data_IF_834000153827
#
_entry.id   IF_834000153827
#
_cell.length_a   1.000
_cell.length_b   1.000
_cell.length_c   1.000
_cell.angle_alpha   90.00
_cell.angle_beta   90.00
_cell.angle_gamma   90.00
#
_symmetry.space_group_name_H-M   'P 1'
#
loop_
_entity.id
_entity.type
_entity.pdbx_description
1 polymer ?
#
# COMPACT_ATOMS: atom_id res chain seq x y z
N UNK A 1 -54.61 -57.00 -6.07
CA UNK A 1 -54.27 -56.17 -5.27
C UNK A 1 -52.93 -56.21 -5.13
N UNK A 2 -52.00 -55.34 -5.95
CA UNK A 2 -50.49 -55.13 -5.80
C UNK A 2 -50.38 -53.64 -6.43
N UNK A 3 -50.45 -52.86 -5.84
CA UNK A 3 -49.98 -51.51 -6.33
C UNK A 3 -48.71 -51.16 -7.24
N UNK A 4 -48.85 -50.69 -8.38
CA UNK A 4 -48.19 -49.53 -9.39
C UNK A 4 -47.17 -48.81 -8.23
N UNK A 5 -46.32 -48.65 -8.35
CA UNK A 5 -45.16 -47.60 -7.72
C UNK A 5 -44.90 -46.75 -8.94
N UNK A 6 -44.93 -45.36 -8.84
CA UNK A 6 -44.72 -44.45 -9.81
C UNK A 6 -43.23 -44.33 -9.11
N UNK A 7 -42.18 -44.64 -10.59
CA UNK A 7 -40.55 -44.03 -10.46
C UNK A 7 -40.68 -42.60 -10.89
N UNK A 8 -40.60 -41.70 -9.79
CA UNK A 8 -40.58 -39.95 -10.27
C UNK A 8 -38.62 -40.21 -10.52
N UNK A 9 -38.38 -40.11 -11.78
CA UNK A 9 -36.96 -39.71 -12.44
C UNK A 9 -36.55 -38.24 -11.87
N UNK A 10 -36.00 -38.22 -10.97
CA UNK A 10 -35.10 -37.15 -9.98
C UNK A 10 -34.08 -36.55 -11.91
N UNK A 11 -34.19 -35.89 -11.98
CA UNK A 11 -33.36 -34.88 -12.89
C UNK A 11 -32.08 -34.38 -12.04
N UNK A 12 -30.82 -34.94 -11.91
CA UNK A 12 -29.96 -34.59 -11.79
C UNK A 12 -29.06 -33.51 -12.17
N UNK A 13 -29.67 -31.62 -12.16
CA UNK A 13 -28.99 -31.08 -13.18
C UNK A 13 -27.38 -31.50 -12.38
N UNK A 14 -26.17 -31.76 -13.22
CA UNK A 14 -25.12 -31.89 -13.36
C UNK A 14 -25.27 -30.07 -13.11
N UNK A 15 -24.92 -29.14 -12.34
CA UNK A 15 -23.91 -27.53 -12.15
C UNK A 15 -22.83 -27.91 -12.73
N UNK A 16 -22.86 -27.82 -14.15
CA UNK A 16 -21.53 -27.55 -14.83
C UNK A 16 -20.51 -26.63 -14.75
N UNK A 17 -19.54 -26.88 -13.58
CA UNK A 17 -18.35 -26.39 -12.97
C UNK A 17 -18.23 -25.79 -14.33
N UNK A 18 -18.49 -24.30 -14.17
CA UNK A 18 -17.85 -22.93 -15.25
C UNK A 18 -16.53 -22.89 -14.28
N UNK A 19 -15.42 -22.80 -15.28
CA UNK A 19 -14.11 -22.57 -14.64
C UNK A 19 -14.56 -21.44 -13.73
N UNK A 20 -14.36 -21.55 -12.34
CA UNK A 20 -14.23 -20.46 -11.42
C UNK A 20 -13.33 -19.77 -11.58
N UNK A 21 -13.23 -18.61 -12.26
CA UNK A 21 -12.78 -16.86 -12.07
C UNK A 21 -12.14 -16.90 -10.71
N UNK A 22 -11.14 -16.54 -10.51
CA UNK A 22 -10.46 -15.49 -8.95
C UNK A 22 -11.88 -14.73 -8.70
N UNK A 23 -12.12 -15.55 -7.42
CA UNK A 23 -12.87 -14.61 -6.84
C UNK A 23 -12.16 -12.85 -6.94
N UNK A 24 -13.36 -12.28 -6.93
CA UNK A 24 -13.51 -10.90 -7.26
C UNK A 24 -13.63 -9.71 -6.11
N UNK A 25 -13.71 -8.54 -6.37
CA UNK A 25 -14.68 -7.43 -5.42
C UNK A 25 -15.87 -7.53 -6.21
N UNK A 26 -16.98 -7.88 -5.33
CA UNK A 26 -18.32 -7.74 -5.65
C UNK A 26 -18.82 -9.44 -5.43
N UNK A 27 -17.75 -10.56 -5.04
CA UNK A 27 -17.91 -11.90 -4.89
C UNK A 27 -18.41 -12.06 -3.55
N UNK A 28 -19.39 -13.04 -3.32
CA UNK A 28 -18.98 -13.97 -2.18
C UNK A 28 -18.03 -14.15 -1.52
N UNK A 29 -17.53 -13.74 -0.40
CA UNK A 29 -16.34 -14.35 0.46
C UNK A 29 -16.39 -15.73 0.70
N UNK A 30 -15.41 -16.55 0.33
CA UNK A 30 -15.08 -18.08 0.98
C UNK A 30 -14.02 -17.84 1.90
N UNK A 31 -14.71 -18.65 3.23
CA UNK A 31 -14.25 -18.95 4.53
C UNK A 31 -12.78 -19.27 4.24
N UNK A 32 -12.04 -19.43 5.04
CA UNK A 32 -10.69 -19.66 5.49
C UNK A 32 -10.23 -20.84 5.75
N UNK A 33 -10.84 -22.09 4.83
CA UNK A 33 -10.74 -23.19 5.41
C UNK A 33 -8.94 -24.04 4.99
N UNK A 34 -8.52 -23.36 5.97
CA UNK A 34 -6.95 -23.71 6.22
C UNK A 34 -6.63 -24.39 7.28
N UNK A 35 -5.21 -25.34 7.48
CA UNK A 35 -4.68 -25.55 8.50
C UNK A 35 -3.98 -24.48 9.16
N UNK A 36 -4.47 -23.52 10.30
CA UNK A 36 -3.52 -22.57 11.10
C UNK A 36 -2.84 -23.09 11.96
N UNK A 37 -1.42 -22.40 11.55
CA UNK A 37 -0.10 -23.04 12.34
C UNK A 37 0.03 -21.67 13.27
N UNK A 38 -0.53 -20.74 13.02
CA UNK A 38 -0.20 -19.66 14.13
C UNK A 38 -1.61 -18.60 14.59
N UNK A 39 -1.91 -18.42 15.79
CA UNK A 39 -2.48 -17.34 15.79
C UNK A 39 -4.23 -17.76 15.86
N UNK A 40 -5.00 -17.06 15.88
CA UNK A 40 -6.31 -17.78 16.19
C UNK A 40 -6.66 -17.38 14.88
N UNK A 41 -7.57 -18.11 14.74
CA UNK A 41 -8.52 -18.09 13.05
C UNK A 41 -8.98 -17.01 12.66
N UNK A 42 -9.08 -16.70 11.38
CA UNK A 42 -9.94 -15.50 11.10
C UNK A 42 -11.24 -15.90 10.10
N UNK A 43 -12.15 -15.48 10.79
CA UNK A 43 -13.41 -15.32 9.81
C UNK A 43 -13.55 -14.44 9.13
N UNK A 44 -13.96 -14.82 7.95
CA UNK A 44 -14.33 -13.94 6.96
C UNK A 44 -15.52 -13.45 6.44
N UNK A 45 -16.58 -14.24 6.80
CA UNK A 45 -18.14 -13.58 7.02
C UNK A 45 -18.19 -13.03 8.32
N UNK A 46 -19.31 -12.19 8.10
CA UNK A 46 -19.85 -11.99 9.45
C UNK A 46 -20.30 -12.71 10.29
N UNK A 47 -20.75 -12.40 11.89
CA UNK A 47 -20.63 -13.55 12.66
C UNK A 47 -22.27 -12.98 12.22
N UNK A 48 -23.02 -14.47 12.71
CA UNK A 48 -24.37 -14.94 13.08
C UNK A 48 -25.35 -13.30 14.23
N UNK A 49 -24.59 -13.17 14.79
CA UNK A 49 -24.79 -12.13 16.48
C UNK A 49 -23.34 -11.22 16.71
N UNK A 50 -23.33 -10.11 15.67
CA UNK A 50 -22.42 -8.88 15.50
C UNK A 50 -22.15 -8.41 17.29
N UNK A 51 -20.63 -8.82 17.58
CA UNK A 51 -20.72 -7.83 18.83
C UNK A 51 -20.31 -6.47 18.85
N UNK A 52 -20.45 -5.39 19.78
CA UNK A 52 -20.26 -4.49 19.88
C UNK A 52 -18.91 -4.51 19.50
N UNK A 53 -18.03 -3.44 18.71
CA UNK A 53 -16.67 -3.18 18.44
C UNK A 53 -15.62 -4.38 17.75
N UNK A 54 -16.93 -5.23 16.89
CA UNK A 54 -16.18 -6.01 15.90
C UNK A 54 -15.20 -5.24 15.34
N UNK A 55 -14.31 -5.73 14.44
CA UNK A 55 -13.62 -4.80 13.13
C UNK A 55 -14.17 -4.66 11.63
N UNK A 56 -14.78 -3.93 11.27
CA UNK A 56 -15.44 -3.93 10.12
C UNK A 56 -14.76 -4.46 9.16
N UNK A 57 -13.79 -4.59 8.86
CA UNK A 57 -12.60 -4.75 7.75
C UNK A 57 -12.06 -6.31 8.11
N UNK A 58 -12.12 -7.28 7.53
CA UNK A 58 -11.36 -8.47 7.42
C UNK A 58 -10.85 -9.05 6.24
N UNK A 59 -9.04 -9.17 6.48
CA UNK A 59 -8.57 -9.42 5.39
C UNK A 59 -7.71 -10.59 5.04
N UNK A 60 -7.76 -11.50 4.04
CA UNK A 60 -7.06 -12.87 3.70
C UNK A 60 -5.89 -12.16 2.79
N UNK A 61 -4.61 -12.09 3.32
CA UNK A 61 -3.53 -12.07 2.94
C UNK A 61 -2.45 -13.50 2.19
N UNK A 62 -2.96 -13.23 0.88
CA UNK A 62 -1.91 -14.67 0.41
C UNK A 62 -0.54 -14.13 -0.06
N UNK A 63 0.65 -15.07 0.31
CA UNK A 63 1.45 -14.84 0.18
C UNK A 63 2.69 -16.01 -0.07
N UNK A 64 3.90 -16.03 -0.62
CA UNK A 64 4.68 -17.05 -0.32
C UNK A 64 6.03 -17.21 0.78
N UNK A 65 6.63 -17.65 1.56
CA UNK A 65 7.06 -17.88 2.84
C UNK A 65 8.45 -17.96 1.73
N UNK A 66 9.33 -18.48 0.50
CA UNK A 66 10.61 -18.16 0.46
C UNK A 66 10.60 -17.48 -0.93
N UNK A 67 9.57 -15.98 -0.78
CA UNK A 67 9.95 -15.23 -2.26
C UNK A 67 10.37 -14.30 -1.71
N UNK A 68 11.70 -13.74 -2.34
CA UNK A 68 12.28 -12.57 -2.10
C UNK A 68 12.31 -11.15 -1.50
N UNK A 69 11.35 -10.74 -1.49
CA UNK A 69 10.74 -9.68 -0.68
C UNK A 69 9.86 -10.58 0.73
N UNK A 70 9.63 -11.28 0.98
CA UNK A 70 9.14 -12.57 2.42
C UNK A 70 9.61 -10.93 3.53
N UNK A 71 10.44 -10.48 3.86
CA UNK A 71 11.14 -9.93 5.47
C UNK A 71 9.97 -8.49 4.83
N UNK A 72 10.30 -7.61 4.00
CA UNK A 72 9.45 -6.61 3.51
C UNK A 72 7.88 -6.80 3.91
N UNK A 73 7.52 -8.31 3.26
CA UNK A 73 6.18 -8.33 3.37
C UNK A 73 5.71 -8.78 4.67
N UNK A 74 5.68 -9.51 5.36
CA UNK A 74 5.67 -9.37 6.62
C UNK A 74 6.00 -8.01 7.70
N UNK A 75 7.13 -7.21 7.74
CA UNK A 75 6.98 -6.11 7.81
C UNK A 75 5.92 -5.10 7.66
N UNK A 76 6.09 -5.41 6.65
CA UNK A 76 4.16 -4.41 6.02
C UNK A 76 3.00 -4.66 6.65
N UNK A 77 2.66 -6.37 6.84
CA UNK A 77 1.68 -6.99 7.61
C UNK A 77 1.64 -6.45 8.92
N UNK A 78 2.92 -6.70 9.56
CA UNK A 78 3.11 -6.22 11.05
C UNK A 78 2.56 -4.64 11.18
N UNK A 79 2.78 -4.18 10.00
CA UNK A 79 2.76 -2.58 10.36
C UNK A 79 1.49 -2.24 10.22
N UNK A 80 0.46 -2.78 9.32
CA UNK A 80 -0.37 -2.55 8.45
C UNK A 80 -1.46 -2.70 10.03
N UNK A 81 -1.24 -4.35 10.74
CA UNK A 81 -1.71 -4.70 11.95
C UNK A 81 -1.77 -3.67 13.06
N UNK A 82 -0.38 -3.32 13.38
CA UNK A 82 -0.99 -2.25 13.91
C UNK A 82 -1.14 -0.80 14.43
N UNK A 83 -0.98 -0.17 12.89
CA UNK A 83 -1.47 1.01 12.35
C UNK A 83 -3.02 1.37 12.55
N UNK A 84 -4.06 0.02 11.83
CA UNK A 84 -5.50 -0.31 11.55
C UNK A 84 -5.77 -1.21 12.71
N UNK A 85 -5.21 -1.32 14.12
CA UNK A 85 -5.37 -1.90 14.87
C UNK A 85 -7.51 -1.76 15.38
N UNK A 86 -7.99 -2.36 15.18
CA UNK A 86 -9.42 -2.34 15.32
C UNK A 86 -10.28 -1.93 14.28
N UNK A 87 -10.28 -1.64 13.72
CA UNK A 87 -10.57 -1.31 12.45
C UNK A 87 -10.62 -2.39 11.74
N UNK A 88 -9.56 -3.14 11.25
CA UNK A 88 -8.87 -4.23 10.91
C UNK A 88 -8.67 -5.03 11.08
N UNK A 89 -9.18 -6.43 10.95
CA UNK A 89 -8.19 -8.06 11.47
C UNK A 89 -7.73 -8.55 9.89
N UNK A 90 -6.19 -9.24 10.24
CA UNK A 90 -5.95 -9.86 9.30
C UNK A 90 -5.27 -11.15 9.25
N UNK A 91 -5.76 -12.02 8.22
CA UNK A 91 -4.65 -13.53 8.68
C UNK A 91 -4.15 -13.56 7.36
N UNK A 92 -3.11 -14.29 7.50
CA UNK A 92 -2.01 -14.49 6.40
C UNK A 92 -2.01 -16.14 6.28
N UNK A 93 -2.53 -16.45 4.63
CA UNK A 93 -2.43 -17.69 3.74
C UNK A 93 -0.87 -17.70 3.01
N UNK A 94 -0.55 -19.29 3.55
CA UNK A 94 0.13 -19.35 2.09
C UNK A 94 0.20 -20.96 1.24
N UNK A 95 0.57 -21.06 0.62
CA UNK A 95 0.39 -22.65 -0.11
C UNK A 95 1.66 -23.09 -0.09
N UNK A 96 2.63 -22.88 0.69
CA UNK A 96 3.77 -23.65 1.12
C UNK A 96 3.56 -24.66 1.79
N UNK A 97 4.61 -25.30 2.36
CA UNK A 97 4.83 -26.22 3.34
C UNK A 97 4.89 -26.32 4.41
N UNK A 98 4.34 -26.59 5.43
CA UNK A 98 4.21 -26.00 6.90
C UNK A 98 5.77 -26.21 7.84
N UNK A 99 6.76 -26.78 7.05
CA UNK A 99 7.82 -26.80 7.29
C UNK A 99 8.90 -25.07 6.68
N UNK A 100 8.37 -25.24 5.32
CA UNK A 100 8.74 -23.76 5.39
C UNK A 100 8.68 -22.59 6.40
N UNK A 101 7.08 -22.50 6.44
CA UNK A 101 5.92 -21.22 7.47
C UNK A 101 6.93 -21.83 9.16
N UNK A 102 6.91 -22.61 9.84
CA UNK A 102 7.77 -23.08 10.74
C UNK A 102 9.48 -22.84 10.58
N UNK A 103 9.92 -22.69 9.56
CA UNK A 103 11.19 -21.79 9.37
C UNK A 103 11.32 -20.69 9.53
N UNK A 104 10.45 -19.57 9.02
CA UNK A 104 10.02 -18.75 8.40
C UNK A 104 9.67 -17.61 9.34
N UNK A 105 8.63 -18.75 11.01
CA UNK A 105 8.74 -17.93 12.20
C UNK A 105 9.66 -18.25 12.31
N UNK A 106 10.60 -18.93 12.64
CA UNK A 106 11.46 -19.04 13.79
C UNK A 106 12.62 -17.83 13.11
N UNK A 107 12.57 -17.44 11.97
CA UNK A 107 13.65 -15.76 11.46
C UNK A 107 12.73 -14.88 11.91
N UNK A 108 11.39 -15.06 11.93
CA UNK A 108 10.68 -13.81 12.01
C UNK A 108 9.75 -14.25 13.18
N UNK A 109 10.45 -14.22 14.78
CA UNK A 109 9.52 -14.36 15.79
C UNK A 109 8.50 -13.01 16.36
N UNK A 110 9.01 -12.26 15.59
CA UNK A 110 8.26 -10.89 15.46
C UNK A 110 6.78 -10.69 14.88
N UNK A 111 6.97 -11.81 14.01
CA UNK A 111 5.28 -11.47 12.84
C UNK A 111 4.54 -12.62 13.99
N UNK A 112 3.48 -12.24 14.19
CA UNK A 112 2.22 -12.89 15.06
C UNK A 112 1.32 -12.65 14.48
N UNK A 113 0.95 -12.63 13.13
CA UNK A 113 -0.45 -12.70 12.63
C UNK A 113 -1.20 -13.65 12.87
N UNK A 114 -2.25 -14.17 12.40
CA UNK A 114 -2.99 -15.68 12.32
C UNK A 114 -2.35 -15.94 10.93
N UNK A 115 -1.67 -16.94 10.68
CA UNK A 115 -1.28 -17.86 9.90
C UNK A 115 -1.83 -19.02 9.16
N UNK A 116 -2.41 -19.60 8.10
CA UNK A 116 -2.57 -20.41 7.76
C UNK A 116 -1.96 -21.54 6.30
N UNK A 117 -2.35 -22.62 6.31
CA UNK A 117 -1.29 -23.49 4.97
C UNK A 117 -2.36 -23.83 4.51
N UNK A 118 -2.47 -23.73 3.42
CA UNK A 118 -2.95 -23.84 2.00
C UNK A 118 -2.77 -25.19 1.26
N UNK A 119 -2.44 -26.02 2.34
CA UNK A 119 -1.46 -27.42 1.64
C UNK A 119 -1.94 -27.89 0.30
N UNK A 120 -3.17 -27.92 0.68
CA UNK A 120 -3.96 -28.47 -1.40
C UNK A 120 -4.30 -27.27 -1.95
N UNK A 121 -3.90 -26.13 -1.83
CA UNK A 121 -4.04 -24.72 -2.82
C UNK A 121 -5.16 -24.88 -2.98
N UNK A 122 -6.15 -25.63 -2.44
CA UNK A 122 -7.67 -25.47 -2.91
C UNK A 122 -8.47 -23.73 -3.15
N UNK A 123 -7.96 -23.24 -1.60
CA UNK A 123 -8.39 -22.02 -1.64
C UNK A 123 -7.22 -20.89 -2.24
N UNK A 124 -6.54 -21.05 -2.73
CA UNK A 124 -5.12 -20.55 -3.16
C UNK A 124 -5.53 -20.34 -4.64
N UNK A 125 -6.07 -21.42 -5.34
CA UNK A 125 -6.64 -21.62 -6.75
C UNK A 125 -7.80 -20.61 -6.59
N UNK A 126 -8.56 -20.77 -5.69
CA UNK A 126 -10.18 -19.89 -5.59
C UNK A 126 -10.03 -18.22 -5.69
N UNK A 127 -8.83 -17.98 -5.05
CA UNK A 127 -8.49 -16.82 -4.68
C UNK A 127 -7.25 -15.98 -5.72
N UNK A 128 -6.52 -16.97 -6.05
CA UNK A 128 -5.51 -16.00 -6.84
C UNK A 128 -5.80 -16.70 -8.40
N UNK A 129 -6.39 -18.07 -8.58
CA UNK A 129 -6.85 -18.23 -10.21
C UNK A 129 -5.36 -18.76 -10.90
N UNK A 130 -4.18 -18.79 -10.20
CA UNK A 130 -2.50 -18.91 -10.77
C UNK A 130 -2.34 -17.57 -11.50
N UNK A 131 -2.74 -16.79 -10.69
CA UNK A 131 -1.95 -15.11 -10.46
C UNK A 131 -0.45 -15.51 -9.55
N UNK A 132 0.65 -15.01 -10.37
CA UNK A 132 1.82 -15.15 -9.48
C UNK A 132 2.11 -13.49 -8.93
N UNK A 133 1.37 -12.91 -8.63
CA UNK A 133 1.30 -11.68 -8.29
C UNK A 133 1.02 -11.76 -6.65
N UNK A 134 2.25 -12.03 -6.17
CA UNK A 134 2.20 -12.37 -4.68
C UNK A 134 3.01 -10.91 -3.70
N UNK A 135 2.80 -10.20 -2.74
CA UNK A 135 1.23 -10.54 -2.03
C UNK A 135 0.32 -10.01 -2.60
N UNK A 136 -0.83 -10.49 -3.00
CA UNK A 136 -2.09 -10.03 -2.61
C UNK A 136 -3.11 -10.09 -1.32
N UNK A 137 -3.72 -9.19 -1.29
CA UNK A 137 -4.91 -8.80 -0.20
C UNK A 137 -6.37 -9.39 -0.59
N UNK A 138 -7.24 -9.49 -0.19
CA UNK A 138 -8.71 -9.81 -0.45
C UNK A 138 -9.32 -9.22 0.90
N UNK A 139 -10.08 -8.25 0.59
CA UNK A 139 -10.81 -7.19 2.44
C UNK A 139 -12.42 -7.56 2.04
N UNK A 140 -12.97 -8.03 2.81
CA UNK A 140 -14.52 -8.32 3.35
C UNK A 140 -14.69 -7.17 4.43
N UNK A 141 -16.30 -6.47 4.56
CA UNK A 141 -16.85 -6.07 5.38
C UNK A 141 -18.16 -6.67 5.86
N UNK A 142 -19.19 -6.07 6.50
CA UNK A 142 -20.33 -6.72 7.14
C UNK A 142 -20.90 -6.98 5.99
N UNK A 143 -20.59 -7.13 4.90
CA UNK A 143 -21.68 -7.70 3.74
C UNK A 143 -21.61 -9.05 3.16
N UNK A 144 -20.28 -9.76 3.81
CA UNK A 144 -20.05 -10.95 3.68
C UNK A 144 -19.30 -11.05 2.26
N UNK A 145 -19.38 -9.97 1.80
CA UNK A 145 -18.62 -9.90 0.11
C UNK A 145 -16.97 -9.16 0.15
N UNK A 146 -16.55 -9.68 -0.69
CA UNK A 146 -15.08 -9.06 -1.52
C UNK A 146 -15.41 -7.84 -1.74
N UNK A 147 -14.90 -6.62 -0.86
CA UNK A 147 -14.94 -5.26 -1.23
C UNK A 147 -13.97 -4.79 -1.93
N UNK A 148 -12.85 -5.39 -1.57
CA UNK A 148 -11.86 -5.30 -2.57
C UNK A 148 -10.84 -6.40 -2.89
N UNK A 149 -10.21 -6.08 -3.74
CA UNK A 149 -8.72 -7.13 -4.25
C UNK A 149 -7.51 -6.09 -4.69
N UNK A 150 -6.43 -6.39 -4.13
CA UNK A 150 -4.98 -5.87 -4.97
C UNK A 150 -3.84 -6.36 -4.20
N UNK A 151 -2.83 -5.92 -4.58
CA UNK A 151 -1.50 -6.41 -3.82
C UNK A 151 -1.57 -5.64 -2.86
N UNK A 152 -1.03 -6.29 -1.55
CA UNK A 152 -0.62 -6.16 -0.08
C UNK A 152 -0.17 -4.28 0.21
N UNK A 153 0.94 -4.10 -0.68
CA UNK A 153 1.33 -2.62 -0.63
C UNK A 153 0.24 -1.27 -0.65
N UNK A 154 -0.89 -1.52 -1.53
CA UNK A 154 -2.04 -0.28 -1.85
C UNK A 154 -3.31 -1.06 -0.82
N UNK A 155 -2.86 -1.99 0.36
CA UNK A 155 -3.73 -2.49 1.29
C UNK A 155 -4.59 -1.08 2.20
N UNK A 156 -3.14 -0.29 3.04
CA UNK A 156 -3.23 0.82 3.79
C UNK A 156 -4.57 1.97 3.18
N UNK A 157 -3.92 2.37 1.67
CA UNK A 157 -4.23 3.36 1.38
C UNK A 157 -6.01 3.09 1.06
N UNK A 158 -6.21 1.66 0.75
CA UNK A 158 -7.41 1.24 0.87
C UNK A 158 -7.97 1.47 1.89
N UNK A 159 -7.74 0.76 3.26
CA UNK A 159 -8.42 0.84 4.15
C UNK A 159 -8.52 2.23 4.65
N UNK A 160 -7.86 2.78 4.53
CA UNK A 160 -7.96 4.78 5.11
C UNK A 160 -8.70 5.32 4.86
N UNK A 161 -8.88 5.07 3.09
CA UNK A 161 -10.22 5.52 1.95
C UNK A 161 -11.31 4.89 3.12
N UNK A 162 -11.58 4.08 3.01
CA UNK A 162 -13.21 3.17 3.84
C UNK A 162 -12.90 4.14 4.75
N UNK A 163 -12.29 3.98 6.17
CA UNK A 163 -12.31 4.67 6.89
C UNK A 163 -13.17 6.18 6.75
N UNK A 164 -12.48 6.94 6.16
CA UNK A 164 -12.57 8.45 5.74
C UNK A 164 -13.77 8.77 4.44
N UNK A 165 -14.71 7.22 4.66
CA UNK A 165 -15.79 7.26 3.43
C UNK A 165 -15.71 7.62 1.98
N UNK A 166 -14.45 7.79 1.33
CA UNK A 166 -13.93 7.89 0.14
C UNK A 166 -14.10 6.79 -0.79
N UNK A 167 -14.38 5.38 0.00
CA UNK A 167 -14.40 3.98 -0.34
C UNK A 167 -15.64 3.76 -1.83
N UNK A 168 -15.20 3.75 -3.27
CA UNK A 168 -16.26 3.35 -3.49
C UNK A 168 -16.19 1.65 -3.90
N UNK A 169 -16.84 0.86 -2.80
CA UNK A 169 -17.14 -0.68 -3.48
C UNK A 169 -17.80 -1.15 -4.83
N UNK A 170 -18.37 -0.31 -5.40
CA UNK A 170 -18.94 -0.46 -7.21
C UNK A 170 -17.84 0.16 -7.84
N UNK A 171 -17.56 1.29 -7.93
CA UNK A 171 -15.81 1.30 -8.63
C UNK A 171 -15.07 0.07 -8.76
N UNK A 172 -14.34 -0.40 -7.30
CA UNK A 172 -13.72 -1.36 -6.95
C UNK A 172 -14.36 -2.85 -7.95
N UNK A 173 -15.81 -2.99 -8.10
CA UNK A 173 -16.64 -4.13 -9.15
C UNK A 173 -15.99 -4.15 -10.05
N UNK A 174 -16.58 -2.62 -10.66
CA UNK A 174 -16.22 -2.68 -12.20
C UNK A 174 -14.58 -2.57 -12.90
N UNK A 175 -13.41 -2.45 -11.51
CA UNK A 175 -12.38 -2.51 -11.89
C UNK A 175 -11.28 -4.03 -11.82
N UNK A 176 -12.30 -5.07 -11.29
CA UNK A 176 -11.17 -6.08 -10.78
C UNK A 176 -11.51 -6.97 -12.51
N UNK A 177 -12.34 -6.98 -13.42
CA UNK A 177 -12.30 -7.61 -14.30
C UNK A 177 -10.79 -6.89 -14.88
N UNK A 178 -11.05 -5.73 -15.27
CA UNK A 178 -9.85 -5.32 -15.97
C UNK A 178 -8.52 -5.48 -15.44
N UNK A 179 -8.56 -5.47 -14.05
CA UNK A 179 -6.91 -5.72 -12.98
C UNK A 179 -6.56 -6.99 -13.41
N UNK A 180 -7.20 -7.78 -13.38
CA UNK A 180 -7.45 -8.55 -14.02
C UNK A 180 -6.71 -9.65 -15.56
N UNK A 181 -7.54 -8.99 -16.43
CA UNK A 181 -6.88 -8.68 -17.48
C UNK A 181 -5.88 -7.84 -17.85
N UNK A 182 -5.43 -7.17 -16.96
CA UNK A 182 -4.14 -6.24 -17.00
C UNK A 182 -2.70 -7.26 -16.66
N UNK A 183 -3.08 -8.18 -15.55
CA UNK A 183 -2.37 -8.96 -14.99
C UNK A 183 -2.06 -10.39 -16.36
N UNK A 184 -2.94 -10.92 -17.07
CA UNK A 184 -2.68 -11.93 -17.73
C UNK A 184 -2.06 -11.35 -19.19
N UNK A 185 -2.50 -9.79 -19.45
CA UNK A 185 -1.63 -9.38 -20.30
C UNK A 185 -0.22 -8.78 -20.44
N UNK A 186 0.37 -8.75 -19.37
CA UNK A 186 1.54 -8.67 -18.37
C UNK A 186 2.26 -9.97 -18.76
N UNK A 187 1.65 -11.23 -18.45
CA UNK A 187 2.09 -12.52 -18.82
C UNK A 187 2.79 -12.70 -20.47
N UNK A 188 1.40 -12.40 -21.37
CA UNK A 188 1.13 -12.48 -22.80
C UNK A 188 2.39 -11.65 -23.60
N UNK A 189 2.55 -10.36 -22.88
CA UNK A 189 3.30 -9.66 -23.45
C UNK A 189 3.08 -8.63 -24.43
N UNK A 190 1.39 -8.55 -24.49
CA UNK A 190 0.69 -7.65 -25.10
C UNK A 190 0.47 -6.38 -25.01
N UNK A 191 1.23 -5.44 -25.47
CA UNK A 191 1.72 -4.10 -24.74
C UNK A 191 0.55 -3.14 -26.00
N UNK A 192 -0.21 -3.72 -27.13
CA UNK A 192 -0.98 -3.02 -27.32
C UNK A 192 -2.16 -2.90 -26.30
N UNK A 193 -3.09 -4.41 -26.08
CA UNK A 193 -4.54 -4.74 -25.52
C UNK A 193 -3.95 -3.78 -24.08
N UNK A 194 -3.07 -4.21 -23.41
CA UNK A 194 -2.35 -3.68 -22.28
C UNK A 194 -2.35 -2.48 -22.15
N UNK A 195 -2.13 -1.13 -23.16
CA UNK A 195 -2.57 0.23 -23.32
C UNK A 195 -3.97 0.63 -23.30
N UNK A 196 -4.89 -0.13 -24.31
CA UNK A 196 -6.28 -0.08 -23.87
C UNK A 196 -6.80 -0.22 -23.12
N UNK A 197 -6.63 -1.30 -21.93
CA UNK A 197 -6.85 -1.81 -20.50
C UNK A 197 -6.85 -0.98 -19.62
N UNK A 198 -5.61 -0.89 -19.73
CA UNK A 198 -5.38 0.55 -18.39
C UNK A 198 -5.61 1.96 -18.79
N UNK A 199 -5.86 2.15 -20.19
CA UNK A 199 -6.43 3.71 -20.18
C UNK A 199 -8.06 3.15 -20.00
N UNK A 200 -8.63 1.90 -19.89
CA UNK A 200 -9.98 2.22 -19.47
C UNK A 200 -10.30 2.14 -17.88
N UNK A 201 -9.43 1.65 -17.36
CA UNK A 201 -8.80 1.48 -15.82
C UNK A 201 -8.52 2.91 -15.44
N UNK A 202 -7.45 3.91 -16.08
CA UNK A 202 -7.34 5.67 -15.43
C UNK A 202 -8.60 6.35 -16.16
N UNK A 203 -9.82 5.77 -16.84
CA UNK A 203 -10.66 6.18 -17.11
C UNK A 203 -12.02 6.60 -15.66
N UNK A 204 -11.57 5.39 -14.81
CA UNK A 204 -12.42 4.62 -14.01
C UNK A 204 -11.82 5.28 -12.44
N UNK A 205 -10.71 5.14 -12.73
CA UNK A 205 -9.93 5.51 -11.84
C UNK A 205 -8.06 6.34 -12.29
N UNK A 206 -7.99 7.46 -11.97
CA UNK A 206 -7.18 8.10 -12.93
C UNK A 206 -5.98 7.81 -12.19
N UNK A 207 -5.83 7.18 -10.82
CA UNK A 207 -4.23 7.13 -10.40
C UNK A 207 -4.47 5.49 -9.70
N UNK A 208 -5.29 5.05 -10.03
CA UNK A 208 -5.15 3.62 -9.85
C UNK A 208 -3.57 2.85 -10.08
N UNK A 209 -2.93 2.77 -8.77
CA UNK A 209 -1.94 2.14 -8.35
C UNK A 209 -1.26 0.96 -9.58
N UNK A 210 -2.28 0.09 -9.37
CA UNK A 210 -1.95 -1.27 -10.35
C UNK A 210 -1.72 -0.64 -11.44
N UNK A 211 -2.63 -0.33 -12.08
CA UNK A 211 -2.35 0.11 -13.38
C UNK A 211 -1.20 1.27 -14.45
N UNK A 212 -0.95 2.08 -13.20
CA UNK A 212 0.13 2.65 -13.63
C UNK A 212 1.40 2.23 -13.31
N UNK A 213 1.47 1.41 -12.18
CA UNK A 213 2.69 0.45 -11.58
C UNK A 213 3.05 -0.75 -13.06
N UNK A 214 1.81 -1.54 -13.46
CA UNK A 214 1.68 -2.21 -14.22
C UNK A 214 2.54 -1.92 -15.84
N UNK A 215 1.78 -0.57 -16.32
CA UNK A 215 2.44 -0.04 -17.32
C UNK A 215 3.38 0.50 -17.34
N UNK A 216 3.83 1.70 -16.46
CA UNK A 216 5.40 1.93 -16.06
C UNK A 216 6.09 0.94 -16.21
N UNK A 217 6.26 -0.27 -15.82
CA UNK A 217 7.47 -1.41 -15.31
C UNK A 217 7.40 -1.47 -17.32
N UNK A 218 6.53 -1.83 -18.00
CA UNK A 218 6.13 -2.51 -19.35
C UNK A 218 7.08 -1.22 -20.14
N UNK A 219 6.33 0.11 -19.80
CA UNK A 219 7.20 1.25 -20.82
C UNK A 219 8.59 1.09 -20.80
N UNK A 220 9.64 1.30 -19.11
CA UNK A 220 10.39 1.37 -18.68
C UNK A 220 11.51 0.33 -19.12
N UNK A 221 11.29 -1.04 -19.11
CA UNK A 221 11.97 -1.63 -19.37
C UNK A 221 11.73 -2.05 -21.08
N UNK A 222 10.90 -1.49 -21.73
CA UNK A 222 11.06 -1.00 -23.22
C UNK A 222 11.93 0.31 -23.66
N UNK A 223 12.00 1.09 -22.59
CA UNK A 223 12.83 1.87 -22.96
C UNK A 223 12.27 3.41 -23.34
N UNK A 224 10.86 3.03 -23.50
CA UNK A 224 9.81 4.58 -23.55
C UNK A 224 9.57 5.28 -22.68
N UNK A 225 10.76 5.70 -22.32
CA UNK A 225 10.20 6.87 -20.83
C UNK A 225 9.61 7.88 -21.38
N UNK A 226 9.81 8.50 -22.53
CA UNK A 226 9.11 9.90 -22.77
C UNK A 226 7.38 8.93 -22.73
N UNK A 227 6.90 8.05 -23.24
CA UNK A 227 5.35 7.35 -23.35
C UNK A 227 5.43 7.27 -21.45
N UNK A 228 5.79 6.84 -20.66
CA UNK A 228 5.51 6.50 -19.47
C UNK A 228 5.60 8.27 -18.57
N UNK A 229 6.38 8.87 -18.94
CA UNK A 229 6.45 10.51 -18.52
C UNK A 229 4.55 11.00 -18.96
N UNK A 230 4.37 10.69 -20.30
CA UNK A 230 2.92 11.28 -20.97
C UNK A 230 1.75 10.46 -20.36
N UNK A 231 2.63 9.05 -19.83
CA UNK A 231 1.13 8.68 -19.24
C UNK A 231 0.69 9.39 -17.89
N UNK A 232 1.96 9.58 -17.14
CA UNK A 232 1.43 10.27 -15.91
C UNK A 232 0.70 11.31 -15.79
N UNK A 233 1.88 12.26 -16.88
CA UNK A 233 1.34 13.83 -17.27
C UNK A 233 0.01 13.96 -17.48
N UNK A 234 -0.12 12.93 -18.69
CA UNK A 234 -1.86 13.04 -18.95
C UNK A 234 -2.86 13.16 -18.06
N UNK A 235 -2.38 11.94 -16.89
CA UNK A 235 -3.37 11.86 -15.53
C UNK A 235 -3.56 13.02 -15.27
N UNK A 236 -2.29 13.86 -14.66
CA UNK A 236 -1.71 14.61 -13.64
C UNK A 236 -2.73 16.03 -14.39
N UNK A 237 -2.47 16.29 -16.35
CA UNK A 237 -3.64 17.16 -16.82
C UNK A 237 -5.46 17.00 -16.30
N UNK A 238 -6.23 15.42 -15.89
CA UNK A 238 -7.20 15.44 -15.68
C UNK A 238 -7.37 15.57 -14.37
N UNK A 239 -6.61 15.30 -13.73
CA UNK A 239 -6.66 15.30 -11.76
C UNK A 239 -5.50 15.57 -11.30
N UNK A 240 -5.50 17.10 -11.33
CA UNK A 240 -4.45 17.70 -11.09
C UNK A 240 -4.23 17.75 -8.91
N UNK A 241 -5.30 17.51 -9.20
CA UNK A 241 -5.77 17.96 -7.17
C UNK A 241 -4.90 16.11 -6.77
N UNK A 242 -4.53 15.02 -7.71
CA UNK A 242 -4.38 13.57 -7.25
C UNK A 242 -3.03 13.59 -6.62
N UNK A 243 -2.50 13.37 -5.67
CA UNK A 243 -1.53 13.74 -4.99
C UNK A 243 -0.23 12.74 -5.44
N UNK A 244 -1.09 11.56 -5.08
CA UNK A 244 0.17 10.29 -5.36
C UNK A 244 0.28 10.45 -6.96
N UNK A 245 0.07 10.98 -8.23
CA UNK A 245 0.85 11.16 -9.23
C UNK A 245 1.62 11.76 -9.61
N UNK A 246 1.88 12.90 -8.51
CA UNK A 246 2.85 13.59 -8.57
C UNK A 246 4.40 12.35 -7.54
N UNK A 247 4.04 11.98 -6.64
CA UNK A 247 4.82 11.08 -6.22
C UNK A 247 5.54 10.04 -7.22
N UNK A 248 4.74 9.28 -8.35
CA UNK A 248 4.57 8.11 -9.42
C UNK A 248 5.74 9.16 -10.37
N UNK A 249 5.48 10.55 -10.34
CA UNK A 249 5.80 10.89 -11.53
C UNK A 249 7.18 11.63 -11.22
N UNK A 250 7.60 11.74 -9.84
CA UNK A 250 9.01 11.83 -8.78
C UNK A 250 9.88 10.84 -8.99
N UNK A 251 9.20 9.61 -8.86
CA UNK A 251 9.75 8.25 -8.65
C UNK A 251 10.26 8.04 -9.62
N UNK A 252 9.61 8.06 -10.92
CA UNK A 252 9.85 7.67 -12.03
C UNK A 252 11.65 8.87 -12.82
N UNK A 253 11.18 9.95 -12.06
CA UNK A 253 12.27 10.88 -12.68
C UNK A 253 13.72 10.63 -11.81
N UNK A 254 12.82 9.72 -11.01
CA UNK A 254 14.66 9.62 -9.84
C UNK A 254 15.09 8.59 -10.28
N UNK A 255 14.79 7.54 -10.85
CA UNK A 255 15.07 6.35 -11.26
C UNK A 255 15.19 6.51 -12.57
N UNK A 256 15.26 7.30 -13.11
CA UNK A 256 15.86 7.66 -14.56
C UNK A 256 16.66 9.03 -14.78
N UNK A 257 17.75 8.77 -15.11
CA UNK A 257 18.59 10.61 -15.05
C UNK A 257 18.03 11.41 -16.84
N UNK A 258 17.59 10.88 -17.60
CA UNK A 258 17.56 11.40 -18.56
C UNK A 258 16.01 12.21 -18.07
N UNK A 259 15.06 12.10 -17.21
CA UNK A 259 13.67 13.02 -16.64
C UNK A 259 14.32 13.92 -15.85
N UNK A 260 15.47 13.76 -14.87
CA UNK A 260 16.01 14.66 -13.91
C UNK A 260 15.08 16.02 -14.33
N UNK A 261 15.86 16.82 -15.99
CA UNK A 261 15.31 17.92 -16.41
C UNK A 261 13.64 18.36 -16.21
N UNK A 262 12.90 17.37 -15.97
CA UNK A 262 11.63 17.50 -15.58
C UNK A 262 11.13 17.62 -14.07
N UNK A 263 12.09 17.53 -13.68
CA UNK A 263 11.35 17.60 -11.45
C UNK A 263 11.20 18.83 -11.36
N UNK A 264 11.73 19.97 -11.62
CA UNK A 264 11.41 21.48 -11.78
C UNK A 264 9.95 21.65 -11.75
N UNK A 265 9.80 21.06 -13.06
CA UNK A 265 8.23 21.77 -13.84
C UNK A 265 7.39 20.90 -12.86
N UNK A 266 7.20 19.08 -12.69
CA UNK A 266 7.01 18.67 -11.72
C UNK A 266 6.78 19.10 -10.10
N UNK A 267 7.62 19.91 -9.58
CA UNK A 267 7.60 20.51 -8.23
C UNK A 267 6.78 21.77 -8.54
N UNK A 268 6.85 22.65 -9.42
CA UNK A 268 5.88 23.28 -9.42
C UNK A 268 4.48 23.28 -10.03
N UNK A 269 4.50 22.76 -10.47
CA UNK A 269 2.62 22.11 -10.69
C UNK A 269 2.12 21.25 -9.68
N UNK A 270 3.03 21.11 -8.89
CA UNK A 270 2.58 19.87 -7.39
C UNK A 270 2.08 21.10 -6.30
N UNK A 271 3.02 22.40 -6.59
CA UNK A 271 2.58 23.36 -5.40
C UNK A 271 1.93 23.93 -6.01
N UNK A 272 1.32 24.28 -7.49
CA UNK A 272 -0.13 25.10 -7.54
C UNK A 272 -1.01 24.06 -7.47
N UNK A 273 -1.49 22.95 -7.62
CA UNK A 273 -2.45 22.03 -7.96
C UNK A 273 -2.67 21.78 -6.32
N UNK A 274 -1.58 21.44 -5.11
CA UNK A 274 -1.75 20.47 -4.51
C UNK A 274 -1.80 21.47 -2.90
N UNK A 275 -2.66 22.40 -2.16
CA UNK A 275 -3.10 22.77 -0.93
C UNK A 275 -3.62 22.17 0.11
N UNK A 276 -3.53 22.90 1.42
CA UNK A 276 -4.33 22.24 2.57
C UNK A 276 -3.97 20.76 2.86
N UNK A 277 -2.27 20.23 2.59
CA UNK A 277 -2.53 18.52 2.76
C UNK A 277 -0.95 19.04 3.27
N UNK A 278 -0.60 18.88 4.69
CA UNK A 278 0.35 18.81 5.53
C UNK A 278 1.26 18.05 5.46
N UNK A 279 0.67 16.73 5.50
CA UNK A 279 1.31 15.26 5.24
C UNK A 279 2.07 15.04 3.85
N UNK A 280 0.92 15.14 2.94
CA UNK A 280 1.60 15.09 1.72
C UNK A 280 2.84 16.30 1.19
N UNK A 281 2.81 17.69 1.76
CA UNK A 281 3.64 18.17 1.14
C UNK A 281 5.21 17.79 2.26
N UNK A 282 5.01 17.81 3.60
CA UNK A 282 6.19 17.15 4.36
C UNK A 282 6.57 15.68 3.71
N UNK A 283 5.49 14.71 3.22
CA UNK A 283 6.22 13.80 2.79
C UNK A 283 7.04 14.15 1.43
N UNK A 284 6.21 14.79 0.21
CA UNK A 284 7.14 15.56 -0.74
C UNK A 284 8.73 15.98 -0.28
N UNK A 285 9.05 17.05 0.70
CA UNK A 285 9.64 17.64 1.00
C UNK A 285 10.78 16.55 1.52
N UNK A 286 10.36 15.60 2.25
CA UNK A 286 11.09 14.48 2.88
C UNK A 286 11.92 13.47 1.61
N UNK A 287 11.17 12.92 0.70
CA UNK A 287 11.38 12.38 -0.30
C UNK A 287 12.50 12.91 -1.38
N UNK A 288 12.41 14.41 -1.42
CA UNK A 288 13.44 15.37 -2.07
C UNK A 288 14.86 15.43 -1.76
N UNK A 289 14.28 15.48 -0.02
CA UNK A 289 15.62 15.17 0.94
C UNK A 289 16.63 14.60 0.78
N UNK A 290 15.88 13.10 0.70
CA UNK A 290 16.47 12.10 0.87
C UNK A 290 17.19 11.52 -0.62
N UNK A 291 16.23 11.42 -1.29
CA UNK A 291 16.70 10.80 -2.85
C UNK A 291 16.95 11.76 -3.36
N UNK A 292 17.04 13.13 -3.61
CA UNK A 292 18.24 14.21 -4.30
C UNK A 292 19.06 14.85 -3.15
N UNK A 293 19.52 14.58 -2.49
CA UNK A 293 20.44 15.29 -1.56
C UNK A 293 21.29 16.52 -1.66
N UNK A 294 22.06 16.05 -2.98
CA UNK A 294 22.73 16.77 -3.34
C UNK A 294 22.25 17.78 -4.62
N UNK A 295 21.07 17.94 -4.88
CA UNK A 295 20.28 18.54 -5.81
C UNK A 295 19.88 20.30 -5.08
N UNK A 296 20.34 21.00 -5.53
CA UNK A 296 20.10 22.42 -4.69
C UNK A 296 18.45 22.72 -5.17
N UNK A 297 17.45 22.27 -6.51
CA UNK A 297 16.69 22.55 -6.85
C UNK A 297 15.31 22.17 -5.84
N UNK A 298 15.57 20.62 -5.40
CA UNK A 298 15.40 20.13 -4.60
C UNK A 298 15.59 20.51 -3.19
N UNK A 299 16.59 20.83 -2.40
CA UNK A 299 16.53 21.46 -1.08
C UNK A 299 15.73 22.70 -0.99
N UNK A 300 15.66 23.39 -2.13
CA UNK A 300 14.81 24.54 -2.16
C UNK A 300 13.04 24.45 -2.14
N UNK A 301 13.47 23.64 -2.89
CA UNK A 301 11.26 22.70 -2.74
C UNK A 301 11.50 22.18 -1.59
N UNK A 302 11.97 21.43 -1.11
CA UNK A 302 11.79 20.66 0.01
C UNK A 302 11.81 21.69 1.45
N UNK A 303 12.73 23.09 1.34
CA UNK A 303 12.05 24.44 2.07
C UNK A 303 11.15 24.59 2.03
N UNK A 304 10.69 25.20 0.76
CA UNK A 304 9.02 25.62 0.70
C UNK A 304 8.10 24.96 0.94
N UNK A 305 7.84 23.14 1.02
CA UNK A 305 7.27 22.05 1.23
C UNK A 305 7.11 22.03 2.30
N UNK A 306 8.38 22.21 3.41
CA UNK A 306 7.98 21.77 5.13
C UNK A 306 8.04 22.98 5.61
N UNK A 307 7.78 24.31 4.96
CA UNK A 307 7.42 25.43 5.86
C UNK A 307 6.26 25.91 5.86
N UNK A 308 5.19 24.98 4.44
CA UNK A 308 4.10 25.50 3.51
C UNK A 308 3.39 24.03 4.63
N UNK A 309 3.99 23.12 5.11
CA UNK A 309 3.22 22.10 5.80
C UNK A 309 2.81 22.42 7.08
N UNK A 310 4.37 23.00 7.91
CA UNK A 310 4.51 23.70 9.43
C UNK A 310 3.29 24.44 9.45
N UNK A 311 3.20 25.23 8.79
CA UNK A 311 2.18 26.54 8.61
C UNK A 311 0.51 26.15 8.91
N UNK A 312 0.99 25.04 8.05
CA UNK A 312 -0.72 24.12 8.67
C UNK A 312 -1.12 23.10 9.24
N UNK A 313 -0.02 23.29 10.57
CA UNK A 313 -0.44 22.41 11.76
C UNK A 313 -1.06 23.29 12.61
N UNK A 314 -2.36 22.39 13.26
CA UNK A 314 -3.18 23.09 14.38
C UNK A 314 -2.56 22.48 15.76
N UNK A 315 -2.75 23.36 16.80
CA UNK A 315 -2.99 22.72 17.83
C UNK A 315 -3.28 21.26 18.20
N UNK A 316 -4.17 20.48 17.38
CA UNK A 316 -4.93 19.58 17.63
C UNK A 316 -4.56 17.91 16.65
N UNK A 317 -3.48 18.90 15.97
CA UNK A 317 -2.87 17.68 14.51
C UNK A 317 -2.22 16.92 15.30
N UNK A 318 -2.52 15.48 14.55
CA UNK A 318 -1.65 14.49 15.32
C UNK A 318 -0.25 14.44 15.50
N UNK A 319 0.26 13.57 16.57
CA UNK A 319 1.21 13.97 17.30
C UNK A 319 2.17 13.55 16.78
N UNK A 320 1.75 12.45 15.32
CA UNK A 320 2.95 11.36 14.40
C UNK A 320 3.11 12.66 13.36
N UNK A 321 1.98 13.67 12.64
CA UNK A 321 2.31 14.34 11.56
C UNK A 321 3.06 15.68 12.13
N UNK A 322 2.92 15.85 13.48
CA UNK A 322 3.92 17.10 14.05
C UNK A 322 5.51 16.98 14.26
N UNK A 323 5.46 15.71 14.72
CA UNK A 323 6.68 14.84 14.57
C UNK A 323 7.81 14.79 13.48
N UNK A 324 6.71 14.61 12.07
CA UNK A 324 7.31 13.95 10.82
C UNK A 324 8.06 15.88 9.94
N UNK A 325 7.25 16.42 10.44
CA UNK A 325 7.02 18.12 9.86
C UNK A 325 8.66 18.28 10.84
N UNK A 326 8.73 17.99 12.07
CA UNK A 326 9.89 18.46 12.83
C UNK A 326 11.23 17.69 12.80
N UNK A 327 11.18 16.58 11.92
CA UNK A 327 12.04 15.56 11.55
C UNK A 327 12.56 16.72 9.75
N UNK A 328 11.28 16.63 9.70
CA UNK A 328 12.19 17.22 8.62
C UNK A 328 12.85 18.33 8.45
N UNK A 329 12.13 19.46 8.78
CA UNK A 329 13.24 20.94 9.62
C UNK A 329 14.32 20.59 10.05
N UNK A 330 14.46 19.82 10.76
CA UNK A 330 15.53 19.13 11.50
C UNK A 330 16.58 19.14 10.16
N UNK A 331 16.20 18.05 9.41
CA UNK A 331 17.23 17.77 8.65
C UNK A 331 17.56 18.71 7.80
N UNK A 332 16.64 19.89 7.42
CA UNK A 332 16.78 20.81 6.48
C UNK A 332 17.70 21.94 7.15
N UNK A 333 17.10 22.04 8.81
CA UNK A 333 18.25 23.19 9.11
C UNK A 333 19.56 22.86 9.78
N UNK A 334 19.61 21.07 9.59
CA UNK A 334 21.19 20.32 9.64
C UNK A 334 22.00 20.82 7.96
N UNK A 335 21.34 20.66 6.95
CA UNK A 335 22.08 21.42 5.68
C UNK A 335 21.96 22.30 5.26
N UNK A 336 21.42 23.22 5.96
CA UNK A 336 22.04 24.81 6.03
C UNK A 336 22.65 24.80 7.03
N UNK A 337 23.52 24.21 7.65
CA UNK A 337 24.68 24.57 9.01
C UNK A 337 24.07 24.93 10.08
N UNK A 338 22.78 24.67 10.04
CA UNK A 338 22.39 25.31 11.32
C UNK A 338 22.08 24.21 12.32
N UNK A 339 23.33 23.56 12.54
CA UNK A 339 23.27 22.21 13.73
C UNK A 339 22.63 22.62 15.22
N UNK A 340 22.51 23.77 15.72
CA UNK A 340 21.75 23.75 16.79
C UNK A 340 20.18 23.85 16.67
N UNK A 341 19.80 24.02 15.53
CA UNK A 341 18.42 24.07 15.23
C UNK A 341 18.02 22.89 15.05
N UNK A 342 18.81 21.80 13.98
CA UNK A 342 18.49 20.58 13.86
C UNK A 342 18.52 20.01 15.29
N UNK A 343 19.36 19.81 16.18
CA UNK A 343 19.21 19.63 17.75
C UNK A 343 18.11 19.70 18.10
N UNK A 344 17.34 21.03 18.03
CA UNK A 344 16.24 21.54 19.19
C UNK A 344 15.45 20.74 18.04
N UNK A 345 15.17 20.77 16.47
CA UNK A 345 13.65 20.53 16.03
C UNK A 345 13.76 18.59 15.95
N UNK A 346 14.81 18.41 16.49
CA UNK A 346 14.64 16.56 16.39
C UNK A 346 14.01 15.88 17.79
N UNK A 347 15.05 16.75 18.67
CA UNK A 347 14.39 16.77 20.03
C UNK A 347 13.18 17.12 20.66
N UNK A 348 12.37 18.13 19.77
CA UNK A 348 10.98 17.89 19.78
C UNK A 348 10.42 16.72 19.13
N UNK A 349 10.60 16.19 18.14
CA UNK A 349 10.07 15.33 17.27
C UNK A 349 10.24 13.90 18.01
N UNK A 350 11.29 13.63 18.83
CA UNK A 350 11.46 12.77 19.48
C UNK A 350 10.24 12.67 20.50
N UNK A 351 10.05 13.56 21.00
CA UNK A 351 8.87 13.59 22.37
C UNK A 351 7.54 13.76 21.37
N UNK A 352 7.30 14.28 20.43
CA UNK A 352 6.32 13.85 19.66
C UNK A 352 5.97 12.38 19.16
N UNK A 353 6.64 11.56 18.61
CA UNK A 353 7.03 10.37 18.21
C UNK A 353 6.86 9.58 19.27
N UNK A 354 7.10 9.58 20.73
CA UNK A 354 6.48 8.54 21.73
C UNK A 354 5.15 9.56 22.02
N UNK A 355 4.81 10.50 22.14
CA UNK A 355 3.04 10.82 22.33
C UNK A 355 2.39 10.05 21.23
N UNK A 356 2.71 9.71 19.88
CA UNK A 356 2.08 9.28 18.87
C UNK A 356 2.16 7.29 18.71
N UNK A 357 3.12 6.69 20.11
CA UNK A 357 2.99 5.87 20.03
C UNK A 357 4.01 4.82 19.29
N UNK A 358 4.97 5.47 18.20
CA UNK A 358 5.30 5.24 17.38
C UNK A 358 7.14 4.60 17.86
N UNK A 359 7.42 3.95 18.39
CA UNK A 359 8.39 3.48 19.16
C UNK A 359 10.25 3.15 18.54
N UNK A 360 9.43 2.83 17.25
CA UNK A 360 10.37 3.02 15.85
C UNK A 360 11.22 4.42 15.40
N UNK A 361 10.01 5.19 15.40
CA UNK A 361 10.29 6.54 14.87
C UNK A 361 10.92 7.57 15.71
N UNK A 362 10.58 7.08 17.00
CA UNK A 362 11.21 7.65 18.52
C UNK A 362 12.92 7.19 18.24
N UNK A 363 12.73 5.94 18.06
CA UNK A 363 14.57 5.14 18.08
C UNK A 363 14.99 6.10 16.84
N UNK A 364 14.52 5.81 15.76
CA UNK A 364 15.77 6.62 14.66
C UNK A 364 15.62 8.07 15.07
N UNK A 365 14.71 8.89 15.49
CA UNK A 365 14.82 10.25 15.69
C UNK A 365 15.97 10.67 17.29
N UNK A 366 16.14 9.42 17.92
CA UNK A 366 17.07 9.46 18.67
C UNK A 366 18.48 9.22 18.26
N UNK A 367 18.73 8.44 17.30
CA UNK A 367 19.82 8.59 16.53
C UNK A 367 20.13 9.71 15.65
N UNK A 368 19.11 10.29 15.38
CA UNK A 368 19.66 11.56 14.29
C UNK A 368 19.76 12.78 15.43
N UNK A 369 19.27 12.72 16.53
CA UNK A 369 19.32 13.43 17.47
C UNK A 369 21.14 13.25 18.46
N UNK A 370 21.52 11.98 18.18
CA UNK A 370 23.02 12.10 18.81
C UNK A 370 24.02 12.42 17.94
N UNK A 371 23.47 12.05 16.86
CA UNK A 371 24.25 12.39 15.83
C UNK A 371 24.62 14.11 15.48
N UNK A 372 23.75 14.55 15.84
CA UNK A 372 23.43 16.38 15.21
C UNK A 372 24.24 17.19 16.80
N UNK A 373 24.25 16.28 18.03
CA UNK A 373 24.94 16.68 18.94
C UNK A 373 26.22 16.68 18.87
N UNK A 374 26.83 15.30 18.44
CA UNK A 374 28.28 14.69 17.94
C UNK A 374 28.85 15.78 16.96
N UNK A 375 28.33 16.45 15.87
CA UNK A 375 28.24 17.26 15.02
C UNK A 375 28.37 18.86 15.82
N UNK A 376 27.74 18.95 16.62
CA UNK A 376 27.82 20.44 17.35
C UNK A 376 28.61 20.21 18.12
N UNK A 377 29.23 19.13 18.88
CA UNK A 377 30.40 19.20 19.90
C UNK A 377 31.65 19.33 18.84
N UNK A 378 31.47 18.85 17.79
CA UNK A 378 33.13 18.70 17.02
C UNK A 378 33.05 20.14 16.67
N UNK A 379 32.39 20.55 15.95
CA UNK A 379 32.41 22.14 15.54
C UNK A 379 32.07 23.31 16.26
N UNK A 380 32.41 23.10 17.89
CA UNK A 380 32.42 24.39 18.93
C UNK A 380 33.98 24.26 19.39
N UNK A 381 34.37 22.72 19.00
CA UNK A 381 35.97 22.74 19.02
C UNK A 381 37.13 22.96 18.18
N UNK A 382 36.69 23.58 17.15
CA UNK A 382 37.47 24.10 16.18
C UNK A 382 37.01 25.71 16.02
#
# INVERSE_FOLDING_TARGET
>A
MKKFWMMTLAAATAAAALPAYALRSGDPVQELNVKWVQGTPLALLPPAKPQPNEPRLKAAVFFLTRAANRDETLTLLNNLRRSYAGPLRLAAVTPDSEADVREMLKARPDFTLPLGVDQKRQLTANYMNGSMLYPMAFVTDDSGRIIWSGELVDLGEMVQNYLEGNFDASRQKKLAPLLDELQTLLRENNDRRMKMVTNSILKIDPGNAAALRIRLFVLENSGRLDEAWQLIDSQLRQQPKLERLYFAALDLAMRHPELAGRIPALLAAYRSAIAGNPDSDNLMAWTLLNRLPDDPAALRSAVELAGRAESQLKPDSAPALRAAVLSTRSLIAYRLGNVAGAVKFEQEAAAFWKKADLPGNAANSRLRLDYYRTVQELAGKQ
#
